data_IF_504796140996
#
_entry.id   IF_504796140996
#
_cell.length_a   1.000
_cell.length_b   1.000
_cell.length_c   1.000
_cell.angle_alpha   90.00
_cell.angle_beta   90.00
_cell.angle_gamma   90.00
#
_symmetry.space_group_name_H-M   'P 1'
#
loop_
_entity.id
_entity.type
_entity.pdbx_description
1 polymer ?
#
# COMPACT_ATOMS: atom_id res chain seq x y z
N UNK A 1 0.75 -25.44 -3.68
CA UNK A 1 0.58 -24.69 -4.96
C UNK A 1 -0.92 -24.42 -6.04
N UNK A 2 -0.88 -26.05 -6.56
CA UNK A 2 -1.58 -26.05 -7.41
C UNK A 2 -3.28 -25.57 -7.42
N UNK A 3 -3.70 -25.79 -6.07
CA UNK A 3 -5.14 -25.20 -5.33
C UNK A 3 -5.37 -23.53 -5.13
N UNK A 4 -4.22 -23.42 -4.94
CA UNK A 4 -3.80 -21.82 -4.85
C UNK A 4 -3.86 -21.18 -6.31
N UNK A 5 -3.38 -21.38 -7.05
CA UNK A 5 -3.19 -21.31 -8.52
C UNK A 5 -4.68 -20.83 -9.00
N UNK A 6 -5.36 -22.06 -8.70
CA UNK A 6 -6.60 -22.68 -9.31
C UNK A 6 -7.54 -21.63 -9.16
N UNK A 7 -7.60 -21.04 -7.40
CA UNK A 7 -8.28 -20.08 -6.47
C UNK A 7 -7.76 -18.62 -7.22
N UNK A 8 -6.82 -17.72 -7.73
CA UNK A 8 -6.46 -17.17 -8.14
C UNK A 8 -7.18 -17.45 -9.52
N UNK A 9 -7.11 -18.20 -10.78
CA UNK A 9 -7.72 -18.31 -11.71
C UNK A 9 -9.24 -18.37 -11.75
N UNK A 10 -9.89 -18.77 -10.66
CA UNK A 10 -11.14 -18.60 -10.73
C UNK A 10 -12.20 -17.71 -10.12
N UNK A 11 -11.23 -16.64 -9.30
CA UNK A 11 -11.56 -15.39 -9.15
C UNK A 11 -11.12 -14.26 -9.68
N UNK A 12 -9.87 -14.43 -10.19
CA UNK A 12 -9.51 -13.23 -11.80
C UNK A 12 -10.73 -13.76 -12.88
N UNK A 13 -11.02 -14.84 -13.21
CA UNK A 13 -12.03 -14.98 -13.91
C UNK A 13 -13.42 -14.28 -13.72
N UNK A 14 -13.72 -14.94 -12.61
CA UNK A 14 -15.21 -14.22 -12.15
C UNK A 14 -15.14 -12.81 -12.13
N UNK A 15 -14.40 -12.07 -12.01
CA UNK A 15 -14.40 -10.63 -11.85
C UNK A 15 -14.39 -10.06 -13.21
N UNK A 16 -13.63 -10.63 -14.16
CA UNK A 16 -13.61 -10.45 -15.47
C UNK A 16 -15.40 -10.68 -16.33
N UNK A 17 -15.32 -11.95 -15.41
CA UNK A 17 -16.99 -11.83 -16.22
C UNK A 17 -18.02 -11.26 -15.86
N UNK A 18 -18.31 -11.08 -14.38
CA UNK A 18 -19.02 -10.18 -13.53
C UNK A 18 -18.66 -8.23 -14.76
N UNK A 19 -17.73 -7.83 -14.85
CA UNK A 19 -16.89 -6.57 -16.05
C UNK A 19 -18.23 -6.81 -16.74
N UNK A 20 -17.98 -7.80 -17.87
CA UNK A 20 -18.34 -8.30 -19.13
C UNK A 20 -19.89 -8.51 -18.90
N UNK A 21 -20.51 -9.38 -18.25
CA UNK A 21 -22.09 -9.50 -18.01
C UNK A 21 -22.41 -7.51 -17.71
N UNK A 22 -21.83 -6.64 -16.67
CA UNK A 22 -22.34 -5.42 -16.64
C UNK A 22 -21.79 -4.69 -17.60
N UNK A 23 -21.05 -4.74 -18.62
CA UNK A 23 -20.95 -3.99 -20.00
C UNK A 23 -22.22 -4.85 -20.83
N UNK A 24 -22.71 -6.41 -21.06
CA UNK A 24 -23.54 -6.25 -21.79
C UNK A 24 -25.15 -5.96 -21.18
N UNK A 25 -25.45 -6.13 -19.95
CA UNK A 25 -26.82 -6.27 -19.89
C UNK A 25 -27.36 -4.68 -19.24
N UNK A 26 -25.77 -3.81 -18.62
CA UNK A 26 -26.11 -2.61 -18.20
C UNK A 26 -26.77 -1.54 -19.32
N UNK A 27 -27.66 -0.87 -18.54
CA UNK A 27 -28.10 0.24 -19.43
C UNK A 27 -26.97 1.17 -19.80
N UNK A 28 -27.16 1.50 -21.21
CA UNK A 28 -25.53 2.59 -21.33
C UNK A 28 -26.34 3.46 -22.27
N UNK A 29 -26.42 4.74 -20.91
CA UNK A 29 -27.11 6.03 -21.43
C UNK A 29 -26.04 7.10 -21.15
N UNK A 30 -25.01 7.31 -22.14
CA UNK A 30 -23.38 8.14 -22.01
C UNK A 30 -24.49 9.78 -22.37
N UNK A 31 -24.21 10.57 -21.49
CA UNK A 31 -24.83 11.81 -21.42
C UNK A 31 -23.34 12.99 -21.40
N UNK A 32 -22.93 13.73 -22.14
CA UNK A 32 -21.91 14.51 -22.30
C UNK A 32 -22.12 15.08 -20.67
N UNK A 33 -23.17 15.73 -20.00
CA UNK A 33 -23.12 15.79 -18.40
C UNK A 33 -22.80 15.33 -17.39
N UNK A 34 -22.92 13.70 -17.89
CA UNK A 34 -22.73 12.77 -16.44
C UNK A 34 -21.48 12.08 -16.53
N UNK A 35 -21.14 12.38 -17.55
CA UNK A 35 -19.11 11.69 -17.93
C UNK A 35 -18.04 12.76 -17.98
N UNK A 36 -18.68 13.94 -16.96
CA UNK A 36 -18.00 14.86 -17.00
C UNK A 36 -17.77 14.62 -15.56
N UNK A 37 -16.33 14.82 -15.24
CA UNK A 37 -16.41 15.51 -13.57
C UNK A 37 -17.11 16.17 -12.64
N UNK A 38 -17.35 15.36 -11.72
CA UNK A 38 -18.70 16.24 -10.65
C UNK A 38 -17.52 17.58 -10.08
N UNK A 39 -18.00 18.55 -10.70
CA UNK A 39 -17.62 19.94 -9.68
C UNK A 39 -18.56 21.11 -9.75
N UNK A 40 -19.75 20.70 -9.36
CA UNK A 40 -21.17 21.51 -9.25
C UNK A 40 -21.33 22.00 -10.94
N UNK A 41 -21.01 21.85 -11.49
CA UNK A 41 -21.05 22.78 -13.23
C UNK A 41 -19.43 23.49 -13.01
N UNK A 42 -18.53 23.75 -12.28
CA UNK A 42 -17.38 24.15 -12.62
C UNK A 42 -17.11 23.85 -13.72
N UNK A 43 -16.31 24.74 -14.47
CA UNK A 43 -15.06 24.07 -15.62
C UNK A 43 -13.86 23.61 -14.74
N UNK A 44 -13.52 21.86 -15.14
CA UNK A 44 -12.63 21.25 -14.67
C UNK A 44 -11.88 21.91 -14.01
N UNK A 45 -10.76 22.07 -12.78
CA UNK A 45 -10.10 22.41 -12.36
C UNK A 45 -8.61 21.86 -12.81
N UNK A 46 -8.56 21.76 -14.21
CA UNK A 46 -7.58 21.42 -15.12
C UNK A 46 -6.04 21.76 -15.44
N UNK A 47 -6.76 23.61 -15.46
CA UNK A 47 -5.66 24.19 -15.57
C UNK A 47 -4.71 24.92 -14.71
N UNK A 48 -4.14 24.57 -14.04
CA UNK A 48 -3.12 25.35 -13.38
C UNK A 48 -2.80 24.66 -11.86
N UNK A 49 -3.36 23.58 -11.53
CA UNK A 49 -2.20 23.16 -10.47
C UNK A 49 -1.38 22.70 -10.45
N UNK A 50 -0.75 23.69 -9.83
CA UNK A 50 0.75 23.60 -9.18
C UNK A 50 1.03 22.49 -8.71
N UNK A 51 2.46 21.99 -8.23
CA UNK A 51 3.26 20.83 -7.76
C UNK A 51 2.25 21.03 -6.00
N UNK A 52 1.10 19.85 -6.13
CA UNK A 52 0.53 20.21 -4.55
C UNK A 52 1.87 18.67 -3.82
N UNK A 53 2.25 19.80 -2.83
CA UNK A 53 3.18 19.28 -1.90
C UNK A 53 2.34 17.74 -1.45
N UNK A 54 3.13 16.65 -1.42
CA UNK A 54 2.68 15.18 -1.80
C UNK A 54 3.31 14.81 -0.05
N UNK A 55 2.57 14.83 1.14
CA UNK A 55 3.27 14.37 2.42
C UNK A 55 3.51 13.15 2.54
N UNK A 56 2.44 12.40 1.31
CA UNK A 56 2.51 10.57 1.41
C UNK A 56 3.45 10.78 1.12
N UNK A 57 4.86 11.22 0.16
CA UNK A 57 6.07 10.81 -0.28
C UNK A 57 6.79 10.34 0.73
N UNK A 58 6.84 10.70 2.17
CA UNK A 58 7.94 10.62 3.33
C UNK A 58 7.23 9.21 3.76
N UNK A 59 6.34 9.73 4.09
CA UNK A 59 4.98 7.89 4.35
C UNK A 59 5.31 6.66 4.02
N UNK A 60 5.22 7.05 2.25
CA UNK A 60 5.70 5.99 1.38
C UNK A 60 7.45 5.09 1.55
N UNK A 61 7.94 6.03 1.75
CA UNK A 61 9.16 5.74 1.90
C UNK A 61 9.67 5.43 2.96
N UNK A 62 9.25 5.65 4.13
CA UNK A 62 9.49 5.32 5.33
C UNK A 62 8.35 3.92 5.45
N UNK A 63 7.96 3.66 4.82
CA UNK A 63 6.71 2.28 4.98
C UNK A 63 7.68 1.66 3.99
N UNK A 64 8.49 1.94 2.77
CA UNK A 64 9.07 0.95 1.95
C UNK A 64 10.62 0.60 2.71
N UNK A 65 11.33 1.58 3.48
CA UNK A 65 12.18 1.35 4.27
C UNK A 65 11.80 -0.10 5.68
N UNK A 66 10.58 0.56 6.14
CA UNK A 66 10.68 -0.77 7.40
C UNK A 66 9.49 -2.18 6.93
N UNK A 67 9.58 -1.65 5.79
CA UNK A 67 8.91 -3.53 5.12
C UNK A 67 10.29 -4.39 4.47
N UNK A 68 11.09 -3.31 4.02
CA UNK A 68 13.01 -4.65 3.80
C UNK A 68 13.15 -4.85 5.06
N UNK A 69 13.39 -4.05 6.41
CA UNK A 69 13.66 -4.18 7.08
C UNK A 69 12.64 -5.36 8.10
N UNK A 70 11.43 -5.62 7.81
CA UNK A 70 10.68 -6.50 8.81
C UNK A 70 11.10 -7.90 8.02
N UNK A 71 11.10 -8.00 6.26
CA UNK A 71 11.49 -9.17 5.69
C UNK A 71 12.81 -9.68 6.22
N UNK A 72 13.46 -8.77 6.91
CA UNK A 72 15.08 -9.46 7.35
C UNK A 72 14.65 -10.07 8.50
N UNK A 73 13.80 -10.06 9.39
CA UNK A 73 13.19 -10.47 10.82
C UNK A 73 13.42 -12.03 10.20
N UNK A 74 12.21 -12.33 9.13
CA UNK A 74 12.65 -14.17 8.82
C UNK A 74 13.84 -14.83 8.84
N UNK A 75 14.66 -14.05 8.13
CA UNK A 75 15.69 -15.09 8.01
C UNK A 75 16.47 -14.99 9.23
N UNK A 76 16.46 -13.87 10.02
CA UNK A 76 17.74 -13.44 11.42
C UNK A 76 16.46 -14.93 12.49
N UNK A 77 15.16 -14.90 12.49
CA UNK A 77 14.96 -15.62 13.32
C UNK A 77 15.14 -17.54 12.95
N UNK A 78 15.21 -17.71 11.17
CA UNK A 78 15.49 -18.95 11.27
C UNK A 78 17.49 -18.87 11.48
N UNK A 79 17.99 -17.85 11.41
CA UNK A 79 19.31 -17.89 11.57
C UNK A 79 19.93 -18.40 13.17
N UNK A 80 19.45 -17.74 14.32
CA UNK A 80 19.09 -17.90 15.68
C UNK A 80 18.44 -19.06 16.23
N UNK A 81 17.86 -20.10 15.26
CA UNK A 81 16.54 -20.63 15.65
C UNK A 81 18.00 -21.59 16.87
N UNK A 82 17.57 -21.75 18.05
CA UNK A 82 18.10 -22.69 18.74
C UNK A 82 18.94 -22.15 19.79
N UNK A 83 19.87 -20.70 19.52
CA UNK A 83 20.35 -20.04 20.33
C UNK A 83 20.32 -19.69 21.48
N UNK A 84 18.53 -19.92 21.99
CA UNK A 84 18.17 -19.52 23.70
C UNK A 84 18.41 -18.29 23.67
N UNK A 85 18.73 -17.63 24.87
CA UNK A 85 18.95 -16.26 25.15
C UNK A 85 20.29 -15.11 24.20
N UNK A 86 20.92 -15.88 23.69
CA UNK A 86 21.87 -14.83 23.25
C UNK A 86 21.00 -14.83 21.56
N UNK A 87 20.23 -15.31 21.25
CA UNK A 87 19.18 -15.52 19.70
C UNK A 87 18.19 -14.88 20.26
N UNK A 88 17.71 -14.77 21.16
CA UNK A 88 16.77 -13.28 21.61
C UNK A 88 17.21 -12.44 21.64
N UNK A 89 18.33 -12.23 21.98
CA UNK A 89 18.58 -10.87 22.56
C UNK A 89 18.98 -9.85 21.44
N UNK A 90 19.78 -10.85 19.85
CA UNK A 90 20.12 -10.57 18.77
C UNK A 90 18.38 -9.96 18.05
N UNK A 91 17.54 -10.45 18.19
CA UNK A 91 16.62 -10.55 17.50
C UNK A 91 16.01 -9.43 18.02
N UNK A 92 15.84 -8.99 19.58
CA UNK A 92 15.68 -7.79 20.54
C UNK A 92 16.44 -6.77 19.60
N UNK A 93 17.85 -6.87 19.86
CA UNK A 93 18.63 -5.63 19.09
C UNK A 93 18.07 -5.22 18.10
N UNK A 94 17.85 -5.93 16.87
CA UNK A 94 17.29 -5.34 15.31
C UNK A 94 15.91 -5.05 16.06
N UNK A 95 15.10 -5.75 16.41
CA UNK A 95 13.92 -4.75 16.50
C UNK A 95 13.68 -3.44 17.16
N UNK A 96 14.74 -2.91 18.03
CA UNK A 96 15.13 -2.11 18.71
C UNK A 96 16.08 -1.03 17.70
N UNK A 97 16.47 -1.06 16.93
CA UNK A 97 17.45 -0.28 15.39
C UNK A 97 15.55 0.27 14.77
N UNK A 98 15.37 -0.69 14.48
CA UNK A 98 13.75 -0.39 13.49
C UNK A 98 12.91 0.69 14.39
N UNK A 99 13.27 -0.01 15.64
CA UNK A 99 11.52 1.14 16.81
C UNK A 99 12.38 2.30 16.61
N UNK A 100 13.79 2.56 16.82
CA UNK A 100 14.32 4.13 17.16
C UNK A 100 14.66 4.89 15.93
N UNK A 101 14.43 3.94 14.58
CA UNK A 101 13.75 4.63 13.55
C UNK A 101 12.61 5.01 13.41
N UNK A 102 11.88 4.32 13.91
CA UNK A 102 10.49 4.85 14.00
C UNK A 102 10.11 5.90 14.51
N UNK A 103 10.53 5.99 15.73
CA UNK A 103 10.46 6.94 16.81
C UNK A 103 11.37 7.99 16.45
N UNK A 104 12.38 8.31 15.77
CA UNK A 104 13.22 9.66 14.67
C UNK A 104 11.85 9.68 14.16
N UNK A 105 12.04 9.24 13.16
CA UNK A 105 10.76 9.65 11.77
C UNK A 105 9.36 10.39 12.41
N UNK A 106 8.82 9.74 13.54
CA UNK A 106 8.06 10.79 14.32
C UNK A 106 8.35 11.85 15.08
N UNK A 107 9.22 11.99 15.62
CA UNK A 107 9.45 13.17 16.11
C UNK A 107 9.70 13.63 15.70
N UNK A 108 10.48 13.59 14.03
CA UNK A 108 10.58 14.95 12.70
C UNK A 108 9.51 15.07 11.80
N UNK A 109 8.31 14.96 12.82
CA UNK A 109 6.89 15.26 11.93
C UNK A 109 6.71 14.68 10.79
N UNK A 110 7.25 13.57 10.44
CA UNK A 110 6.66 13.16 9.03
C UNK A 110 5.48 12.56 8.76
N UNK A 111 4.62 12.52 9.79
CA UNK A 111 3.26 12.55 9.96
C UNK A 111 2.37 13.58 10.31
N UNK A 112 2.76 14.75 9.90
CA UNK A 112 2.15 16.24 10.02
C UNK A 112 1.31 16.25 8.53
N UNK A 113 0.15 16.40 9.11
CA UNK A 113 -0.90 16.59 7.69
C UNK A 113 -1.33 18.13 7.63
N UNK A 114 -0.13 18.92 7.62
CA UNK A 114 -0.64 20.35 7.65
C UNK A 114 -0.03 21.32 6.50
#
# INVERSE_FOLDING_TARGET
MLELAIAFLVFGLMSAVMVLVNRVLGPRRPRAAREKPFECGSPPLQAGIGPVNIPFFLVALLFLLLDVEAVFLFPMALAYRGRGGAGLAALGAFVLVLGLGFVYAWKKGVFRWS
#
